data_IF_361100380231
#
_entry.id   IF_361100380231
#
_cell.length_a   1.000
_cell.length_b   1.000
_cell.length_c   1.000
_cell.angle_alpha   90.00
_cell.angle_beta   90.00
_cell.angle_gamma   90.00
#
_symmetry.space_group_name_H-M   'P 1'
#
loop_
_entity.id
_entity.type
_entity.pdbx_description
1 polymer ?
#
# COMPACT_ATOMS: atom_id res chain seq x y z
N UNK A 1 -4.82 33.42 -17.66
CA UNK A 1 -3.73 32.82 -17.25
C UNK A 1 -3.84 31.95 -16.19
N UNK A 2 -4.90 32.35 -15.19
CA UNK A 2 -4.89 31.54 -13.67
C UNK A 2 -5.49 30.31 -14.10
N UNK A 3 -6.94 29.69 -15.29
CA UNK A 3 -7.56 28.73 -15.68
C UNK A 3 -6.02 27.66 -15.43
N UNK A 4 -4.99 27.97 -16.05
CA UNK A 4 -3.88 27.32 -16.69
C UNK A 4 -3.57 26.97 -15.36
N UNK A 5 -2.90 27.71 -14.68
CA UNK A 5 -1.94 27.64 -13.25
C UNK A 5 -2.80 27.16 -12.10
N UNK A 6 -4.68 27.19 -12.14
CA UNK A 6 -5.50 26.32 -11.14
C UNK A 6 -5.45 25.02 -11.66
N UNK A 7 -5.69 24.61 -13.48
CA UNK A 7 -5.53 23.20 -13.55
C UNK A 7 -4.43 22.56 -12.64
N UNK A 8 -3.14 23.26 -13.36
CA UNK A 8 -1.91 22.18 -13.00
C UNK A 8 -1.79 22.37 -11.59
N UNK A 9 -2.07 23.51 -10.32
CA UNK A 9 -2.59 23.13 -9.29
C UNK A 9 -3.04 22.12 -8.43
N UNK A 10 -4.27 21.87 -9.46
CA UNK A 10 -5.36 20.51 -9.08
C UNK A 10 -4.96 19.44 -9.32
N UNK A 11 -4.12 19.29 -10.44
CA UNK A 11 -3.35 18.20 -11.09
C UNK A 11 -2.25 17.84 -9.95
N UNK A 12 -1.92 18.51 -9.50
CA UNK A 12 -0.64 18.32 -8.34
C UNK A 12 -0.76 18.03 -6.99
N UNK A 13 -1.92 19.01 -6.77
CA UNK A 13 -3.11 18.49 -5.27
C UNK A 13 -3.44 16.66 -5.26
N UNK A 14 -3.78 16.58 -6.60
CA UNK A 14 -4.22 14.52 -7.27
C UNK A 14 -2.79 14.21 -6.70
N UNK A 15 -1.94 14.47 -7.23
CA UNK A 15 -0.65 13.88 -7.41
C UNK A 15 0.53 14.27 -6.18
N UNK A 16 -0.54 14.85 -5.03
CA UNK A 16 0.08 15.20 -3.68
C UNK A 16 0.46 14.14 -3.45
N UNK A 17 2.09 14.62 -2.83
CA UNK A 17 3.01 13.11 -2.05
C UNK A 17 1.95 12.24 -1.46
N UNK A 18 2.25 10.90 -2.26
CA UNK A 18 1.18 10.23 -2.19
C UNK A 18 1.12 9.49 -0.69
N UNK A 19 -0.16 9.53 -0.34
CA UNK A 19 -0.54 9.48 1.26
C UNK A 19 -0.43 8.22 1.52
N UNK A 20 0.43 7.58 2.36
CA UNK A 20 0.12 6.32 2.81
C UNK A 20 -0.43 6.35 3.73
N UNK A 21 -1.64 5.55 3.39
CA UNK A 21 -3.12 5.23 4.19
C UNK A 21 -2.64 4.92 5.84
N UNK A 22 -2.85 5.72 6.62
CA UNK A 22 -2.69 6.02 8.39
C UNK A 22 -3.12 4.37 8.42
N UNK A 23 -3.88 3.64 7.88
CA UNK A 23 -3.75 1.89 8.06
C UNK A 23 -3.42 1.05 7.37
N UNK A 24 -2.26 1.56 6.45
CA UNK A 24 -1.57 0.82 5.91
C UNK A 24 -0.38 -0.05 7.03
N UNK A 25 -0.41 0.25 8.25
CA UNK A 25 0.45 -1.00 9.08
C UNK A 25 -0.49 -1.18 9.45
N UNK A 26 -1.58 -1.11 10.40
CA UNK A 26 -2.59 -1.81 11.12
C UNK A 26 -3.03 -3.16 10.00
N UNK A 27 -3.54 -2.47 8.62
CA UNK A 27 -3.76 -3.39 7.69
C UNK A 27 -3.69 -4.78 7.45
N UNK A 28 -1.62 -4.46 7.65
CA UNK A 28 -1.13 -5.17 7.00
C UNK A 28 -0.22 -6.52 8.46
N UNK A 29 -0.18 -5.32 9.87
CA UNK A 29 0.10 -6.24 10.62
C UNK A 29 -0.75 -6.97 11.65
N UNK A 30 -2.41 -6.63 11.13
CA UNK A 30 -2.94 -7.73 12.12
C UNK A 30 -3.41 -8.25 11.36
N UNK A 31 -2.98 -9.18 10.23
CA UNK A 31 -2.98 -10.40 9.08
C UNK A 31 -2.64 -11.61 10.04
N UNK A 32 -3.67 -12.42 10.32
CA UNK A 32 -3.59 -13.42 10.80
C UNK A 32 -2.57 -14.64 10.16
N UNK A 33 -1.74 -15.93 11.25
CA UNK A 33 -1.54 -16.71 10.01
C UNK A 33 0.18 -16.42 9.52
N UNK A 34 0.60 -15.52 9.46
CA UNK A 34 1.94 -14.77 9.01
C UNK A 34 2.87 -14.42 10.04
N UNK A 35 4.26 -15.08 9.79
CA UNK A 35 5.46 -14.85 10.52
C UNK A 35 5.16 -12.69 10.57
N UNK A 36 5.74 -12.18 12.00
CA UNK A 36 5.84 -10.47 11.91
C UNK A 36 6.88 -9.72 10.69
N UNK A 37 7.94 -11.18 10.72
CA UNK A 37 8.91 -10.62 9.60
C UNK A 37 8.45 -10.48 8.45
N UNK A 38 7.82 -11.63 7.82
CA UNK A 38 7.17 -11.27 6.75
C UNK A 38 6.26 -10.35 6.63
N UNK A 39 5.83 -9.87 7.31
CA UNK A 39 4.18 -8.85 7.83
C UNK A 39 5.30 -7.29 7.17
N UNK A 40 6.43 -7.78 7.76
CA UNK A 40 7.45 -5.92 7.82
C UNK A 40 8.08 -6.01 6.66
N UNK A 41 8.43 -7.52 5.67
CA UNK A 41 9.23 -6.80 4.69
C UNK A 41 7.89 -6.83 3.81
N UNK A 42 6.61 -7.67 3.66
CA UNK A 42 5.23 -6.78 2.60
C UNK A 42 4.69 -5.35 2.80
N UNK A 43 5.11 -5.06 4.31
CA UNK A 43 4.69 -3.12 4.79
C UNK A 43 5.89 -2.52 4.14
N UNK A 44 7.08 -3.08 4.00
CA UNK A 44 7.83 -2.07 3.75
C UNK A 44 8.00 -1.41 2.13
N UNK A 45 7.52 -3.24 1.28
CA UNK A 45 7.71 -2.76 -0.21
C UNK A 45 6.09 -1.79 -0.45
N UNK A 46 4.88 -2.33 0.83
CA UNK A 46 3.63 -1.41 0.45
C UNK A 46 3.87 0.25 0.67
N UNK A 47 4.80 0.19 1.63
CA UNK A 47 5.37 1.82 1.84
C UNK A 47 5.86 2.19 0.68
N UNK A 48 6.89 1.70 -0.36
CA UNK A 48 7.67 1.99 -1.28
C UNK A 48 6.69 2.23 -2.38
N UNK A 49 5.26 1.36 -2.37
CA UNK A 49 4.91 1.18 -3.87
C UNK A 49 3.05 1.12 -3.49
N UNK A 50 3.13 2.64 -3.16
CA UNK A 50 1.74 3.49 -2.56
C UNK A 50 0.72 2.65 -3.09
N UNK A 51 0.95 3.13 -4.95
CA UNK A 51 -0.48 2.42 -5.24
C UNK A 51 -1.07 1.28 -4.94
N UNK A 52 -0.15 0.24 -4.63
CA UNK A 52 -0.44 -0.87 -4.44
C UNK A 52 -0.40 -1.06 -2.82
N UNK A 53 0.12 -0.44 -1.96
CA UNK A 53 -0.51 -0.10 -0.28
C UNK A 53 -1.78 0.59 0.17
N UNK A 54 -2.29 1.43 -1.20
CA UNK A 54 -3.38 2.06 -1.13
C UNK A 54 -4.69 0.94 -1.48
N UNK A 55 -4.51 -0.32 -2.73
CA UNK A 55 -5.01 -1.08 -2.84
C UNK A 55 -5.40 -1.58 -2.14
N UNK A 56 -4.11 -2.15 -1.58
CA UNK A 56 -4.13 -2.89 -0.19
C UNK A 56 -5.12 -3.27 0.80
N UNK A 57 -4.76 -1.65 1.50
CA UNK A 57 -5.91 -1.30 2.67
C UNK A 57 -7.30 -1.15 1.83
N UNK A 58 -7.99 -1.04 0.63
CA UNK A 58 -9.10 -1.28 0.25
C UNK A 58 -9.68 -2.55 0.05
N UNK A 59 -8.85 -3.85 0.21
CA UNK A 59 -8.81 -5.25 -0.19
C UNK A 59 -9.93 -5.53 0.97
N UNK A 60 -10.15 -7.25 1.04
CA UNK A 60 -10.93 -7.49 1.72
C UNK A 60 -9.69 -8.10 2.82
N UNK A 61 -10.07 -8.87 4.16
CA UNK A 61 -9.21 -9.41 4.97
C UNK A 61 -8.63 -10.70 3.89
N UNK A 62 -9.66 -11.71 3.10
CA UNK A 62 -9.48 -12.48 2.73
C UNK A 62 -8.26 -12.25 1.63
N UNK A 63 -8.60 -11.16 0.55
CA UNK A 63 -7.55 -10.99 -0.63
C UNK A 63 -6.57 -10.42 -0.11
N UNK A 64 -6.41 -9.64 1.29
CA UNK A 64 -4.94 -9.30 1.89
C UNK A 64 -3.99 -10.41 2.04
N UNK A 65 -4.59 -11.61 2.53
CA UNK A 65 -4.03 -13.08 2.80
C UNK A 65 -3.81 -13.47 1.74
N UNK A 66 -4.46 -13.22 0.72
CA UNK A 66 -3.74 -14.15 -1.03
C UNK A 66 -2.74 -13.43 -1.81
N UNK A 67 -2.83 -11.95 -1.19
CA UNK A 67 -2.50 -10.63 -2.04
C UNK A 67 -0.74 -11.40 -1.11
N UNK A 68 -0.48 -11.47 0.06
CA UNK A 68 0.94 -11.50 1.03
C UNK A 68 1.09 -13.25 0.89
N UNK A 69 0.26 -14.23 0.82
CA UNK A 69 1.14 -15.25 0.47
C UNK A 69 1.29 -15.45 -1.19
N UNK A 70 0.92 -14.87 -2.02
CA UNK A 70 1.77 -14.61 -3.32
C UNK A 70 2.79 -13.99 -3.43
N UNK A 71 2.61 -12.60 -2.32
CA UNK A 71 3.97 -11.83 -2.36
C UNK A 71 5.19 -12.14 -1.62
N UNK A 72 4.92 -12.96 -0.66
CA UNK A 72 5.74 -13.60 0.38
C UNK A 72 6.55 -14.98 -0.39
N UNK A 73 5.41 -15.48 -0.93
CA UNK A 73 6.11 -16.76 -1.66
C UNK A 73 7.41 -16.65 -2.48
N UNK A 74 7.20 -15.18 -3.29
CA UNK A 74 8.10 -15.09 -4.69
C UNK A 74 9.33 -13.90 -3.68
N UNK A 75 9.06 -13.32 -2.65
CA UNK A 75 9.91 -12.14 -2.46
C UNK A 75 10.72 -12.28 -0.92
N UNK A 76 10.42 -13.76 -0.32
CA UNK A 76 10.95 -13.82 0.82
C UNK A 76 11.34 -15.21 1.38
N UNK A 77 10.21 -16.26 0.82
CA UNK A 77 10.41 -18.00 1.03
C UNK A 77 11.62 -18.59 0.41
N UNK A 78 12.12 -18.04 -0.35
CA UNK A 78 12.85 -18.46 -2.13
C UNK A 78 14.09 -19.18 -0.84
#
# INVERSE_FOLDING_TARGET
MSDAVNNVANALRETGPAHVDANLYLAVMEMPDFSEEALIVAYTFLLDNKAQGRDFVNMSDAHRALWLRTFLAKNYYV
#
